data_IF_069400194397
#
_entry.id   IF_069400194397
#
_cell.length_a   1.000
_cell.length_b   1.000
_cell.length_c   1.000
_cell.angle_alpha   90.00
_cell.angle_beta   90.00
_cell.angle_gamma   90.00
#
_symmetry.space_group_name_H-M   'P 1'
#
loop_
_entity.id
_entity.type
_entity.pdbx_description
1 polymer ?
#
# COMPACT_ATOMS: atom_id res chain seq x y z
N UNK A 1 4.60 -3.81 -16.11
CA UNK A 1 4.10 -2.39 -16.53
C UNK A 1 4.94 -1.56 -15.58
N UNK A 2 6.11 -0.54 -16.16
CA UNK A 2 6.43 0.52 -15.11
C UNK A 2 6.05 2.09 -15.18
N UNK A 3 5.28 1.76 -13.57
CA UNK A 3 4.65 2.55 -13.17
C UNK A 3 5.32 3.72 -12.57
N UNK A 4 6.54 4.26 -13.07
CA UNK A 4 7.35 5.09 -12.30
C UNK A 4 7.02 6.32 -13.38
N UNK A 5 6.89 7.66 -12.31
CA UNK A 5 6.36 8.48 -12.88
C UNK A 5 7.81 9.77 -11.94
N UNK A 6 8.30 10.90 -12.58
CA UNK A 6 9.13 11.80 -12.25
C UNK A 6 8.37 12.79 -11.37
N UNK A 7 8.33 13.34 -10.29
CA UNK A 7 7.94 14.34 -9.71
C UNK A 7 7.90 15.14 -10.16
N UNK A 8 8.27 15.52 -11.60
CA UNK A 8 8.26 17.16 -12.65
C UNK A 8 7.12 16.92 -13.34
N UNK A 9 6.96 15.40 -14.20
CA UNK A 9 6.03 14.98 -14.85
C UNK A 9 4.71 14.96 -14.05
N UNK A 10 4.38 14.37 -12.69
CA UNK A 10 3.13 14.38 -12.23
C UNK A 10 2.56 15.50 -12.15
N UNK A 11 3.53 16.73 -11.62
CA UNK A 11 3.30 18.35 -11.19
C UNK A 11 2.95 18.86 -12.80
N UNK A 12 3.37 18.54 -14.03
CA UNK A 12 2.80 18.92 -14.93
C UNK A 12 1.73 18.38 -15.69
N UNK A 13 1.19 17.19 -15.71
CA UNK A 13 0.48 16.25 -16.13
C UNK A 13 -0.82 16.02 -15.28
N UNK A 14 -1.02 16.82 -14.27
CA UNK A 14 -1.80 16.21 -12.79
C UNK A 14 -3.13 15.85 -13.51
N UNK A 15 -3.75 16.64 -14.28
CA UNK A 15 -5.21 16.27 -14.53
C UNK A 15 -4.99 14.44 -14.97
N UNK A 16 -4.13 14.48 -15.95
CA UNK A 16 -4.07 13.26 -16.95
C UNK A 16 -4.10 12.35 -15.56
N UNK A 17 -3.05 12.44 -14.65
CA UNK A 17 -2.81 11.31 -13.32
C UNK A 17 -3.74 11.13 -12.93
N UNK A 18 -4.58 11.89 -12.19
CA UNK A 18 -5.66 12.35 -11.47
C UNK A 18 -6.83 11.50 -12.35
N UNK A 19 -6.92 11.31 -13.53
CA UNK A 19 -7.84 10.68 -13.96
C UNK A 19 -7.34 9.25 -14.63
N UNK A 20 -6.40 9.43 -14.72
CA UNK A 20 -5.65 7.47 -14.63
C UNK A 20 -5.81 6.76 -13.66
N UNK A 21 -5.78 7.59 -12.35
CA UNK A 21 -5.87 6.92 -10.48
C UNK A 21 -7.47 6.87 -10.48
N UNK A 22 -7.80 8.22 -10.65
CA UNK A 22 -9.73 7.47 -10.11
C UNK A 22 -10.20 7.22 -11.20
N UNK A 23 -10.51 7.24 -12.23
CA UNK A 23 -10.88 6.57 -13.53
C UNK A 23 -10.44 5.33 -14.00
N UNK A 24 -9.48 4.80 -13.79
CA UNK A 24 -8.62 3.34 -14.64
C UNK A 24 -7.99 2.55 -13.84
N UNK A 25 -7.94 3.16 -12.30
CA UNK A 25 -7.56 2.48 -11.34
C UNK A 25 -6.39 1.77 -11.28
N UNK A 26 -5.64 3.29 -12.35
CA UNK A 26 -3.99 2.71 -12.30
C UNK A 26 -3.26 3.29 -11.20
N UNK A 27 -2.27 2.71 -10.47
CA UNK A 27 -1.08 2.87 -9.44
C UNK A 27 0.24 3.79 -9.66
N UNK A 28 0.81 4.37 -9.42
CA UNK A 28 1.83 5.31 -9.87
C UNK A 28 2.90 5.43 -8.67
N UNK A 29 4.24 4.89 -8.64
CA UNK A 29 5.51 5.36 -7.74
C UNK A 29 6.36 6.54 -8.30
N UNK A 30 6.04 7.58 -7.67
CA UNK A 30 6.33 8.82 -7.92
C UNK A 30 8.11 9.08 -7.38
N UNK A 31 8.45 9.26 -8.32
CA UNK A 31 10.25 9.95 -8.18
C UNK A 31 10.60 11.08 -7.91
N UNK A 32 11.87 11.17 -6.81
CA UNK A 32 11.89 12.26 -7.02
C UNK A 32 13.76 12.31 -6.68
N UNK A 33 14.21 12.98 -8.04
CA UNK A 33 15.74 12.65 -8.45
C UNK A 33 16.13 11.03 -8.04
N UNK A 34 15.43 10.41 -8.50
CA UNK A 34 15.46 8.93 -9.24
C UNK A 34 15.14 8.48 -7.88
N UNK A 35 15.04 8.54 -6.65
CA UNK A 35 14.11 8.36 -5.50
C UNK A 35 12.77 7.96 -5.02
N UNK A 36 12.51 6.92 -5.02
CA UNK A 36 10.77 6.63 -4.76
C UNK A 36 10.99 7.67 -3.39
N UNK A 37 9.49 8.24 -3.44
CA UNK A 37 8.92 9.42 -2.51
C UNK A 37 7.57 8.88 -2.08
N UNK A 38 6.62 8.67 -2.91
CA UNK A 38 5.43 8.39 -2.47
C UNK A 38 4.87 7.43 -3.68
N UNK A 39 3.51 6.89 -3.50
CA UNK A 39 2.61 5.99 -4.18
C UNK A 39 1.40 6.57 -4.50
N UNK A 40 0.97 6.91 -5.55
CA UNK A 40 -0.36 7.54 -5.74
C UNK A 40 -1.07 6.09 -6.42
N UNK A 41 -2.25 6.38 -5.76
CA UNK A 41 -3.09 4.85 -5.71
C UNK A 41 -4.71 5.23 -6.33
N UNK A 42 -5.54 4.64 -6.26
CA UNK A 42 -7.18 5.03 -6.14
C UNK A 42 -7.67 4.49 -4.97
N UNK A 43 -8.59 5.60 -4.64
CA UNK A 43 -8.90 5.44 -3.42
C UNK A 43 -9.78 4.22 -3.49
N UNK A 44 -9.70 3.34 -2.59
CA UNK A 44 -10.60 2.14 -2.55
C UNK A 44 -11.55 2.51 -0.53
N UNK A 45 -12.70 3.16 -1.02
CA UNK A 45 -13.46 3.23 0.09
C UNK A 45 -13.30 2.48 1.43
N UNK A 46 -13.50 1.30 1.28
CA UNK A 46 -13.20 0.50 2.31
C UNK A 46 -12.46 -1.12 2.22
N UNK A 47 -11.48 -1.06 1.98
CA UNK A 47 -10.17 -2.13 1.82
C UNK A 47 -9.48 -2.28 2.78
N UNK A 48 -10.20 -2.30 4.32
CA UNK A 48 -9.46 -2.95 5.29
C UNK A 48 -9.27 -4.51 5.02
N UNK A 49 -8.16 -4.92 4.43
CA UNK A 49 -8.13 -6.77 4.31
C UNK A 49 -7.66 -7.02 5.59
N UNK A 50 -8.00 -8.23 5.68
CA UNK A 50 -7.73 -9.21 6.86
C UNK A 50 -6.42 -9.89 6.72
N UNK A 51 -5.34 -8.75 7.08
CA UNK A 51 -3.93 -8.96 7.03
C UNK A 51 -3.44 -11.08 7.69
N UNK A 52 -4.21 -10.65 8.82
CA UNK A 52 -4.03 -11.98 9.97
C UNK A 52 -5.19 -12.04 10.39
N UNK A 53 -5.87 -13.21 10.46
CA UNK A 53 -7.16 -14.09 11.56
C UNK A 53 -6.66 -15.08 12.59
N UNK A 54 -6.42 -14.64 13.47
CA UNK A 54 -5.47 -15.37 14.62
C UNK A 54 -6.94 -16.26 15.02
N UNK A 55 -8.28 -15.88 14.75
CA UNK A 55 -9.23 -17.17 15.21
C UNK A 55 -9.62 -18.39 14.31
N UNK A 56 -8.18 -18.54 13.61
CA UNK A 56 -8.18 -19.81 12.78
C UNK A 56 -7.33 -20.56 13.54
N UNK A 57 -6.54 -20.04 14.33
CA UNK A 57 -5.54 -20.94 15.06
C UNK A 57 -6.00 -21.14 16.53
N UNK A 58 -6.75 -20.60 16.93
CA UNK A 58 -7.22 -20.44 18.38
C UNK A 58 -8.70 -19.54 18.21
N UNK A 59 -9.95 -20.19 18.72
CA UNK A 59 -11.28 -19.18 18.58
C UNK A 59 -11.56 -18.31 19.22
N UNK A 60 -10.44 -18.91 20.47
CA UNK A 60 -10.84 -18.33 22.00
C UNK A 60 -9.67 -16.62 21.89
N UNK A 61 -9.30 -16.96 20.73
CA UNK A 61 -7.93 -15.86 20.83
C UNK A 61 -6.62 -16.03 21.30
N UNK A 62 -5.94 -15.52 20.68
CA UNK A 62 -4.50 -15.70 20.70
C UNK A 62 -3.73 -14.25 21.65
N UNK A 63 -3.58 -14.61 22.64
CA UNK A 63 -2.60 -13.58 23.53
C UNK A 63 -1.75 -12.71 22.42
N UNK A 64 -1.94 -11.47 22.82
CA UNK A 64 -0.64 -10.66 21.90
C UNK A 64 0.83 -10.67 22.60
N UNK A 65 1.45 -11.30 23.59
CA UNK A 65 2.85 -11.51 24.21
C UNK A 65 3.19 -12.81 23.00
N UNK A 66 2.32 -13.41 23.16
CA UNK A 66 2.84 -15.01 22.63
C UNK A 66 3.11 -14.70 21.27
N UNK A 67 2.01 -14.15 20.61
CA UNK A 67 2.90 -13.83 19.36
C UNK A 67 3.84 -12.89 18.98
N UNK A 68 3.97 -11.68 20.30
CA UNK A 68 5.53 -11.24 20.04
C UNK A 68 6.40 -11.70 20.29
N UNK A 69 6.26 -13.40 20.69
CA UNK A 69 7.32 -13.83 21.06
C UNK A 69 7.77 -14.39 19.96
N UNK A 70 7.00 -15.42 19.74
CA UNK A 70 6.60 -16.12 18.17
C UNK A 70 7.56 -15.03 17.40
N UNK A 71 7.26 -13.94 16.70
CA UNK A 71 7.93 -12.87 15.83
C UNK A 71 9.14 -12.78 16.05
N UNK A 72 9.62 -12.52 17.43
CA UNK A 72 11.09 -12.36 17.44
C UNK A 72 11.63 -13.58 17.69
N UNK A 73 11.20 -14.74 17.96
CA UNK A 73 12.29 -16.05 17.30
C UNK A 73 12.25 -16.30 15.68
N UNK A 74 11.81 -15.21 15.08
CA UNK A 74 11.80 -15.65 13.26
C UNK A 74 12.84 -14.69 12.63
N UNK A 75 12.78 -13.44 13.19
CA UNK A 75 13.42 -12.51 13.01
C UNK A 75 15.61 -12.85 13.35
#
# INVERSE_FOLDING_TARGET
MNNLVSLKELRTKLTNYTKRVSERGDSFIVLKKSKPVFKIVPIEEDSWETVADFTKIDTTGVSFEDVKKAAALLA
#
